data_IF_398819573492
#
_entry.id   IF_398819573492
#
_cell.length_a   1.000
_cell.length_b   1.000
_cell.length_c   1.000
_cell.angle_alpha   90.00
_cell.angle_beta   90.00
_cell.angle_gamma   90.00
#
_symmetry.space_group_name_H-M   'P 1'
#
loop_
_entity.id
_entity.type
_entity.pdbx_description
1 polymer ?
#
# COMPACT_ATOMS: atom_id res chain seq x y z
N UNK A 1 52.92 -57.74 13.16
CA UNK A 1 51.72 -56.87 12.94
C UNK A 1 51.04 -55.66 13.42
N UNK A 2 51.15 -54.46 12.88
CA UNK A 2 50.94 -53.48 13.27
C UNK A 2 49.41 -52.94 12.50
N UNK A 3 48.22 -53.03 13.71
CA UNK A 3 46.94 -52.72 12.80
C UNK A 3 46.92 -51.20 13.20
N UNK A 4 47.28 -50.36 12.00
CA UNK A 4 46.57 -49.20 11.95
C UNK A 4 44.60 -48.51 11.71
N UNK A 5 44.16 -48.06 12.84
CA UNK A 5 43.44 -47.81 12.53
C UNK A 5 43.08 -46.38 11.78
N UNK A 6 42.42 -46.25 11.04
CA UNK A 6 42.07 -45.20 10.23
C UNK A 6 40.84 -44.14 10.93
N UNK A 7 41.09 -43.38 11.63
CA UNK A 7 40.07 -42.60 12.18
C UNK A 7 39.21 -41.65 10.91
N UNK A 8 37.75 -41.98 10.09
CA UNK A 8 37.32 -40.96 9.04
C UNK A 8 36.22 -40.32 10.14
N UNK A 9 37.18 -39.06 10.01
CA UNK A 9 36.07 -37.91 10.66
C UNK A 9 35.10 -36.99 10.07
N UNK A 10 34.04 -37.69 9.82
CA UNK A 10 32.75 -37.18 9.22
C UNK A 10 32.68 -35.56 9.25
N UNK A 11 33.16 -34.97 8.62
CA UNK A 11 33.05 -33.70 8.69
C UNK A 11 31.24 -33.36 8.64
N UNK A 12 30.22 -33.59 9.37
CA UNK A 12 29.15 -32.91 9.10
C UNK A 12 28.94 -31.33 8.56
N UNK A 13 28.86 -31.25 7.47
CA UNK A 13 29.09 -29.77 7.03
C UNK A 13 26.85 -29.56 7.02
N UNK A 14 26.99 -29.20 8.23
CA UNK A 14 25.14 -28.67 8.53
C UNK A 14 25.24 -27.14 7.60
N UNK A 15 24.74 -27.71 6.60
CA UNK A 15 24.34 -26.22 5.56
C UNK A 15 22.95 -25.74 7.16
N UNK A 16 23.00 -24.60 7.05
CA UNK A 16 22.21 -23.60 8.04
C UNK A 16 21.40 -23.24 6.44
N UNK A 17 20.22 -23.31 6.68
CA UNK A 17 19.17 -22.99 5.36
C UNK A 17 18.72 -21.79 6.38
N UNK A 18 19.55 -20.64 6.22
CA UNK A 18 19.25 -19.29 6.32
C UNK A 18 17.54 -19.30 5.82
N UNK A 19 16.48 -19.45 6.82
CA UNK A 19 15.06 -19.24 6.57
C UNK A 19 15.05 -17.59 6.24
N UNK A 20 14.55 -17.62 4.74
CA UNK A 20 14.16 -15.92 4.54
C UNK A 20 13.30 -15.38 5.35
N UNK A 21 13.52 -14.50 6.17
CA UNK A 21 12.92 -13.74 7.17
C UNK A 21 11.85 -13.29 6.51
N UNK A 22 10.26 -13.49 7.11
CA UNK A 22 8.94 -13.41 6.13
C UNK A 22 8.91 -12.17 6.45
N UNK A 23 8.60 -11.14 5.38
CA UNK A 23 8.54 -9.85 5.89
C UNK A 23 7.16 -9.76 6.83
N UNK A 24 6.58 -9.78 8.15
CA UNK A 24 5.96 -9.66 8.84
C UNK A 24 5.06 -8.60 8.20
N UNK A 25 3.29 -9.45 8.41
CA UNK A 25 1.83 -8.31 7.57
C UNK A 25 1.47 -8.75 6.62
N UNK A 26 0.41 -8.66 6.60
CA UNK A 26 -0.82 -8.94 5.22
C UNK A 26 -0.19 -8.50 3.87
N UNK A 27 -0.62 -9.21 3.04
CA UNK A 27 -0.08 -8.32 1.95
C UNK A 27 -1.08 -8.93 1.11
N UNK A 28 -1.09 -8.72 -0.43
CA UNK A 28 -2.03 -9.19 -1.41
C UNK A 28 -1.59 -8.90 -2.69
N UNK A 29 -2.02 -8.87 -3.93
CA UNK A 29 -1.63 -9.32 -5.40
C UNK A 29 -1.67 -7.76 -6.06
N UNK A 30 -2.84 -7.01 -5.59
CA UNK A 30 -2.57 -5.53 -5.37
C UNK A 30 -1.27 -4.59 -4.51
N UNK A 31 -1.48 -4.65 -2.98
CA UNK A 31 -0.73 -4.54 -2.25
C UNK A 31 0.73 -5.55 -1.83
N UNK A 32 1.24 -5.40 -3.55
CA UNK A 32 2.19 -6.28 -3.47
C UNK A 32 3.74 -5.93 -2.48
N UNK A 33 3.95 -5.03 -1.72
CA UNK A 33 5.17 -4.09 -1.23
C UNK A 33 4.65 -3.12 -0.18
N UNK A 34 5.46 -4.01 0.94
CA UNK A 34 5.47 -3.70 2.27
C UNK A 34 4.81 -4.86 3.07
N UNK A 35 4.20 -4.23 4.24
CA UNK A 35 4.31 -3.28 4.86
C UNK A 35 5.65 -2.84 5.47
N UNK A 36 5.61 -1.77 5.30
CA UNK A 36 7.20 -0.84 5.62
C UNK A 36 6.91 0.28 6.82
N UNK A 37 8.02 -0.14 7.71
CA UNK A 37 7.89 0.82 8.95
C UNK A 37 9.40 0.74 9.90
N UNK A 38 9.00 2.00 10.29
CA UNK A 38 10.70 1.62 11.15
C UNK A 38 10.93 0.71 12.13
N UNK A 39 10.44 -0.78 11.72
CA UNK A 39 11.05 -2.08 12.41
C UNK A 39 12.36 -1.93 11.61
N UNK A 40 13.38 -2.41 12.25
CA UNK A 40 14.66 -3.13 11.38
C UNK A 40 14.35 -3.66 10.34
N UNK A 41 13.38 -5.07 10.24
CA UNK A 41 13.53 -5.83 8.94
C UNK A 41 12.93 -5.33 7.83
N UNK A 42 11.84 -4.15 8.07
CA UNK A 42 11.51 -3.50 6.52
C UNK A 42 11.32 -1.79 6.54
N UNK A 43 12.53 -1.32 7.24
CA UNK A 43 12.99 -0.02 7.20
C UNK A 43 13.45 0.38 5.53
N UNK A 44 12.42 0.99 4.75
CA UNK A 44 12.83 1.40 3.53
C UNK A 44 12.63 3.19 3.84
N UNK A 45 12.99 3.83 3.34
CA UNK A 45 13.02 4.99 3.56
C UNK A 45 12.81 5.93 4.93
N UNK A 46 12.97 5.21 5.54
CA UNK A 46 13.49 6.58 6.73
C UNK A 46 11.56 6.33 7.22
N UNK A 47 10.66 5.30 7.33
CA UNK A 47 9.33 5.69 7.78
C UNK A 47 9.64 5.84 9.34
N UNK A 48 8.00 6.60 9.47
CA UNK A 48 7.92 6.82 10.87
C UNK A 48 7.94 5.48 11.56
N UNK A 49 8.11 5.86 12.95
CA UNK A 49 7.48 4.77 14.38
C UNK A 49 6.04 4.26 14.26
N UNK A 50 5.76 3.02 14.43
CA UNK A 50 4.14 2.87 14.39
C UNK A 50 3.58 3.13 13.27
N UNK A 51 3.78 3.64 12.24
CA UNK A 51 3.04 3.41 10.99
C UNK A 51 3.43 2.35 9.96
N UNK A 52 2.72 1.98 9.12
CA UNK A 52 2.92 1.30 8.39
C UNK A 52 2.46 1.35 7.07
N UNK A 53 2.95 0.84 6.35
CA UNK A 53 3.09 1.57 4.55
C UNK A 53 2.60 -0.01 3.71
N UNK A 54 2.11 0.66 2.61
CA UNK A 54 2.01 -0.61 1.75
C UNK A 54 1.79 0.07 0.31
N UNK A 55 2.34 -0.42 -0.74
CA UNK A 55 2.49 -0.10 -1.81
C UNK A 55 1.67 -0.96 -3.00
N UNK A 56 1.41 -0.05 -4.27
CA UNK A 56 0.85 -0.83 -5.25
C UNK A 56 1.61 0.02 -6.54
N UNK A 57 2.28 -0.95 -6.99
CA UNK A 57 2.60 0.07 -8.55
C UNK A 57 1.60 -1.01 -9.68
N UNK A 58 1.22 -0.34 -10.29
CA UNK A 58 0.27 -0.72 -11.60
C UNK A 58 0.28 0.10 -12.86
N UNK A 59 -0.57 -0.46 -13.81
CA UNK A 59 -1.35 0.39 -14.72
C UNK A 59 -2.43 0.03 -15.36
N UNK A 60 -3.15 1.17 -15.43
CA UNK A 60 -4.89 1.24 -15.37
C UNK A 60 -4.85 1.30 -16.90
N UNK A 61 -5.67 -0.35 -17.85
CA UNK A 61 -5.72 0.19 -19.24
C UNK A 61 -6.52 1.05 -19.66
N UNK A 62 -6.15 1.94 -20.48
CA UNK A 62 -6.57 3.01 -21.41
C UNK A 62 -8.65 2.82 -21.54
N UNK A 63 -9.33 3.79 -20.85
CA UNK A 63 -10.96 3.66 -21.02
C UNK A 63 -11.58 2.98 -19.97
N UNK A 64 -10.48 2.05 -19.04
CA UNK A 64 -10.74 1.70 -17.57
C UNK A 64 -11.12 2.64 -16.80
N UNK A 65 -11.81 2.22 -15.32
CA UNK A 65 -12.11 2.94 -14.36
C UNK A 65 -11.39 2.18 -13.16
N UNK A 66 -10.87 2.51 -12.18
CA UNK A 66 -10.44 2.11 -10.84
C UNK A 66 -11.17 2.42 -9.89
N UNK A 67 -11.33 1.84 -9.08
CA UNK A 67 -12.00 2.30 -7.45
C UNK A 67 -10.96 1.24 -6.15
N UNK A 68 -10.59 2.14 -5.32
CA UNK A 68 -9.94 1.24 -4.10
C UNK A 68 -11.35 1.13 -3.46
N UNK A 69 -11.85 0.10 -2.78
CA UNK A 69 -12.42 -0.50 -1.54
C UNK A 69 -12.35 -0.96 -0.37
N UNK A 70 -12.72 -0.36 0.09
CA UNK A 70 -12.14 -0.75 1.84
C UNK A 70 -13.27 -0.43 2.80
N UNK A 71 -12.45 -0.79 4.15
CA UNK A 71 -13.11 -0.22 5.54
C UNK A 71 -12.26 0.55 6.20
N UNK A 72 -12.36 1.55 6.79
CA UNK A 72 -11.35 2.45 7.70
C UNK A 72 -11.08 1.49 8.85
N UNK A 73 -9.72 1.50 9.19
CA UNK A 73 -9.03 0.88 9.82
C UNK A 73 -9.25 1.53 11.35
N UNK A 74 -9.32 0.63 12.51
CA UNK A 74 -9.29 0.68 13.73
C UNK A 74 -8.11 1.60 14.32
N UNK A 75 -7.33 2.24 13.75
CA UNK A 75 -6.00 3.62 14.32
C UNK A 75 -6.29 4.68 14.21
N UNK A 76 -5.08 5.41 14.71
CA UNK A 76 -5.38 6.92 14.80
C UNK A 76 -5.64 7.31 13.47
N UNK A 77 -4.85 7.10 12.51
CA UNK A 77 -5.22 8.03 11.07
C UNK A 77 -4.62 6.92 9.95
N UNK A 78 -5.43 7.05 8.97
CA UNK A 78 -5.11 6.52 7.78
C UNK A 78 -4.99 7.71 6.60
N UNK A 79 -3.97 7.11 5.35
CA UNK A 79 -4.10 7.97 3.66
C UNK A 79 -3.87 6.94 3.10
N UNK A 80 -3.93 7.85 1.55
CA UNK A 80 -3.24 7.40 0.28
C UNK A 80 -2.64 8.34 0.21
N UNK A 81 -1.85 8.17 -0.88
CA UNK A 81 -0.93 8.99 -1.65
C UNK A 81 -0.88 8.50 -2.91
N UNK A 82 -0.35 9.42 -3.85
CA UNK A 82 -0.24 9.36 -5.02
C UNK A 82 1.61 9.23 -5.36
N UNK A 83 2.64 9.34 -6.26
CA UNK A 83 3.78 9.51 -6.55
C UNK A 83 4.28 9.13 -7.93
N UNK A 84 4.91 10.37 -8.06
CA UNK A 84 5.39 10.44 -9.03
C UNK A 84 6.89 9.51 -9.86
N UNK A 85 7.52 9.58 -10.87
CA UNK A 85 8.42 8.66 -11.43
C UNK A 85 9.68 9.31 -10.32
N UNK A 86 10.06 9.97 -9.57
CA UNK A 86 10.69 10.66 -9.05
C UNK A 86 10.75 10.37 -7.64
N UNK A 87 9.35 9.71 -7.08
CA UNK A 87 8.88 9.14 -5.51
C UNK A 87 9.03 10.56 -5.27
N UNK A 88 7.85 11.70 -5.44
CA UNK A 88 7.50 13.10 -5.28
C UNK A 88 6.07 12.92 -4.97
N UNK A 89 5.63 13.17 -3.77
CA UNK A 89 3.92 12.77 -3.73
C UNK A 89 3.29 13.89 -4.71
N UNK A 90 2.02 13.33 -5.46
CA UNK A 90 1.21 14.19 -6.36
C UNK A 90 -0.18 14.55 -5.65
N UNK A 91 -0.58 13.64 -4.34
CA UNK A 91 -1.54 13.58 -4.46
C UNK A 91 -1.59 13.01 -2.77
N UNK A 92 -2.49 13.80 -1.80
CA UNK A 92 -2.67 12.84 -0.95
C UNK A 92 -4.27 13.13 -0.32
N UNK A 93 -4.88 11.93 -0.19
CA UNK A 93 -6.36 11.78 0.50
C UNK A 93 -6.52 11.12 1.99
N UNK A 94 -6.34 11.83 2.75
CA UNK A 94 -6.68 11.54 4.12
C UNK A 94 -7.86 10.97 4.78
N UNK A 95 -8.19 10.15 5.90
CA UNK A 95 -9.42 9.69 6.50
C UNK A 95 -10.33 10.68 5.90
N UNK A 96 -9.93 11.74 6.92
CA UNK A 96 -11.54 12.41 7.02
C UNK A 96 -12.04 13.00 6.20
N UNK A 97 -11.12 13.30 4.58
CA UNK A 97 -11.49 13.19 3.99
C UNK A 97 -12.13 12.77 2.63
N UNK A 98 -11.94 11.14 2.96
CA UNK A 98 -12.59 10.05 2.57
C UNK A 98 -13.84 10.23 2.26
N UNK A 99 -15.06 10.06 1.10
CA UNK A 99 -16.32 10.05 1.56
C UNK A 99 -16.93 8.58 2.23
N UNK A 100 -17.16 8.40 2.67
CA UNK A 100 -17.46 7.12 3.08
C UNK A 100 -18.75 6.60 2.34
N UNK A 101 -19.08 5.88 2.36
CA UNK A 101 -20.34 4.74 2.09
C UNK A 101 -21.49 4.56 2.92
N UNK A 102 -20.82 4.51 4.37
CA UNK A 102 -21.77 4.59 5.20
C UNK A 102 -21.22 5.66 6.19
N UNK A 103 -20.49 5.48 7.55
CA UNK A 103 -19.82 6.37 8.57
C UNK A 103 -18.42 6.49 8.16
N UNK A 104 -18.05 7.46 8.32
CA UNK A 104 -16.34 8.36 8.10
C UNK A 104 -16.31 8.25 9.69
N UNK A 105 -15.46 7.57 10.31
CA UNK A 105 -14.85 7.10 11.96
C UNK A 105 -13.96 8.85 12.56
N UNK A 106 -13.25 8.99 11.26
CA UNK A 106 -12.41 9.97 11.64
C UNK A 106 -12.93 11.12 11.41
N UNK A 107 -14.23 11.23 11.12
CA UNK A 107 -15.02 12.41 11.00
C UNK A 107 -15.53 13.27 13.12
N UNK A 108 -14.96 14.22 13.36
CA UNK A 108 -15.52 14.63 14.59
C UNK A 108 -16.70 14.35 14.96
N UNK A 109 -16.88 13.89 16.04
CA UNK A 109 -18.28 13.73 16.19
C UNK A 109 -18.85 12.13 16.15
N UNK A 110 -18.48 11.53 15.11
CA UNK A 110 -18.81 10.34 14.79
C UNK A 110 -18.17 8.97 15.69
N UNK A 111 -18.84 8.45 15.75
CA UNK A 111 -18.69 7.09 16.65
C UNK A 111 -17.01 6.65 15.89
N UNK A 112 -15.94 6.33 16.77
CA UNK A 112 -14.88 5.71 15.95
C UNK A 112 -15.01 4.22 16.25
N UNK A 113 -15.70 3.75 17.00
CA UNK A 113 -16.11 2.28 17.14
C UNK A 113 -17.10 1.66 15.88
N UNK A 114 -17.80 2.12 15.34
CA UNK A 114 -18.66 1.82 14.42
C UNK A 114 -18.22 0.73 13.71
N UNK A 115 -18.65 -0.41 13.50
CA UNK A 115 -18.78 -1.36 12.44
C UNK A 115 -18.86 -0.81 10.79
N UNK A 116 -20.31 0.07 10.96
CA UNK A 116 -20.35 0.39 9.11
C UNK A 116 -19.51 1.07 9.20
N UNK A 117 -18.11 0.92 8.30
CA UNK A 117 -17.11 1.54 7.88
C UNK A 117 -16.71 1.64 6.45
N UNK A 118 -17.21 1.23 6.09
CA UNK A 118 -16.80 1.54 4.25
C UNK A 118 -16.62 2.26 3.66
N UNK A 119 -15.24 2.53 2.57
CA UNK A 119 -15.38 3.43 1.79
C UNK A 119 -15.18 2.95 0.18
N UNK A 120 -15.22 3.69 -0.38
CA UNK A 120 -14.91 4.24 -2.08
C UNK A 120 -13.84 4.76 -2.48
N UNK A 121 -12.85 4.55 -3.19
CA UNK A 121 -11.82 5.72 -3.96
C UNK A 121 -11.58 5.47 -5.38
N UNK A 122 -12.12 6.57 -6.13
CA UNK A 122 -11.72 6.78 -7.31
C UNK A 122 -10.35 6.75 -7.69
N UNK A 123 -9.84 5.91 -8.35
CA UNK A 123 -8.17 6.71 -8.84
C UNK A 123 -8.33 6.81 -10.20
N UNK A 124 -7.62 8.22 -10.70
CA UNK A 124 -7.48 9.19 -11.78
C UNK A 124 -6.45 8.78 -12.31
N UNK A 125 -6.41 8.59 -13.72
CA UNK A 125 -5.01 8.48 -14.09
C UNK A 125 -5.20 10.18 -14.83
N UNK A 126 -4.61 11.31 -14.06
CA UNK A 126 -4.56 12.42 -13.65
C UNK A 126 -3.50 13.09 -12.91
N UNK A 127 -3.21 14.36 -13.36
CA UNK A 127 -3.01 15.38 -12.41
C UNK A 127 -3.60 15.93 -11.65
N UNK A 128 -3.54 16.18 -10.58
CA UNK A 128 -4.48 17.17 -9.41
C UNK A 128 -4.64 18.76 -9.65
N UNK A 129 -5.91 18.39 -9.97
CA UNK A 129 -6.05 20.16 -10.53
C UNK A 129 -6.56 20.43 -9.44
N UNK A 130 -5.13 21.32 -8.76
CA UNK A 130 -5.23 21.94 -7.25
C UNK A 130 -6.25 23.26 -7.58
N UNK A 131 -7.63 22.95 -8.13
CA UNK A 131 -8.55 23.72 -7.33
C UNK A 131 -9.04 23.30 -5.84
N UNK A 132 -7.91 24.23 -5.00
CA UNK A 132 -8.32 23.89 -3.43
C UNK A 132 -10.05 25.11 -3.73
N UNK A 133 -11.04 23.75 -3.49
CA UNK A 133 -12.09 24.72 -3.20
C UNK A 133 -11.91 24.78 -1.58
N UNK A 134 -11.45 26.24 -1.56
CA UNK A 134 -11.32 27.06 -0.45
C UNK A 134 -12.91 27.21 0.38
N UNK A 135 -13.04 26.31 1.23
CA UNK A 135 -14.26 26.03 1.65
C UNK A 135 -14.12 27.61 3.02
N UNK A 136 -15.34 28.45 2.53
CA UNK A 136 -15.59 29.82 3.57
C UNK A 136 -16.22 29.50 4.61
N UNK A 137 -16.51 27.90 5.39
CA UNK A 137 -17.25 27.83 6.21
C UNK A 137 -16.79 26.73 7.10
N UNK A 138 -15.45 26.06 7.13
CA UNK A 138 -15.38 25.27 7.93
C UNK A 138 -16.13 24.01 7.62
N UNK A 139 -16.51 23.40 5.87
CA UNK A 139 -17.15 22.43 5.76
C UNK A 139 -15.54 21.56 5.39
N UNK A 140 -15.66 20.34 5.84
CA UNK A 140 -14.70 19.56 5.29
C UNK A 140 -15.22 19.18 4.35
N UNK A 141 -13.96 19.34 3.08
CA UNK A 141 -14.37 18.89 1.66
C UNK A 141 -13.99 17.22 1.76
N UNK A 142 -14.95 16.72 1.43
CA UNK A 142 -15.39 15.28 1.60
C UNK A 142 -14.68 14.94 -0.23
N UNK A 143 -13.53 14.30 -0.29
CA UNK A 143 -13.34 13.84 -1.65
C UNK A 143 -13.08 12.12 -1.75
N UNK A 144 -13.68 11.80 -3.01
CA UNK A 144 -13.62 10.18 -3.52
C UNK A 144 -12.52 10.10 -4.20
N UNK A 145 -11.99 11.07 -4.83
CA UNK A 145 -11.05 10.69 -5.88
C UNK A 145 -9.02 11.03 -5.50
N UNK A 146 -8.53 9.95 -5.85
CA UNK A 146 -6.91 10.26 -5.77
C UNK A 146 -6.64 10.28 -6.96
N UNK A 147 -5.60 11.24 -7.44
CA UNK A 147 -4.76 11.83 -8.65
C UNK A 147 -3.89 11.11 -8.38
N UNK A 148 -3.36 10.09 -9.68
CA UNK A 148 -2.89 9.71 -9.83
C UNK A 148 -2.01 9.34 -11.17
N UNK A 149 -1.38 10.04 -11.68
CA UNK A 149 -0.76 9.83 -12.65
C UNK A 149 -0.03 8.95 -13.40
N UNK A 150 -0.08 8.54 -14.60
CA UNK A 150 0.45 7.97 -15.11
C UNK A 150 2.44 8.41 -15.41
N UNK A 151 3.26 7.26 -15.21
CA UNK A 151 4.72 7.73 -15.18
C UNK A 151 5.31 6.59 -16.23
N UNK A 152 6.63 6.71 -16.25
CA UNK A 152 7.72 5.58 -17.26
C UNK A 152 6.98 4.34 -17.10
N UNK A 153 6.91 4.21 -18.45
CA UNK A 153 5.63 2.81 -19.16
C UNK A 153 4.41 2.87 -18.52
N UNK A 154 3.45 3.85 -18.89
CA UNK A 154 2.91 4.04 -18.12
C UNK A 154 2.33 3.24 -16.77
N UNK A 155 3.43 3.32 -15.71
CA UNK A 155 2.94 3.07 -14.52
C UNK A 155 2.32 3.69 -13.70
N UNK A 156 1.71 3.60 -12.69
CA UNK A 156 0.81 4.43 -11.18
C UNK A 156 1.31 3.89 -10.00
N UNK A 157 1.32 4.94 -9.04
CA UNK A 157 1.98 4.20 -7.68
C UNK A 157 1.03 4.82 -6.58
N UNK A 158 0.50 3.91 -6.01
CA UNK A 158 -0.31 4.42 -4.67
C UNK A 158 0.41 3.82 -3.79
N UNK A 159 0.84 4.50 -1.88
CA UNK A 159 0.82 4.15 -1.11
C UNK A 159 -0.08 4.32 -0.23
N UNK A 160 -1.03 3.08 0.59
CA UNK A 160 -1.68 3.08 1.43
C UNK A 160 -0.68 2.73 2.87
N UNK A 161 -1.37 3.80 3.68
CA UNK A 161 -1.03 4.23 5.04
C UNK A 161 -1.58 4.47 6.58
N UNK A 162 -1.16 3.52 7.14
CA UNK A 162 -2.15 3.38 8.85
C UNK A 162 -1.12 4.07 9.58
N UNK A 163 -1.29 4.63 10.78
CA UNK A 163 -0.39 5.63 11.78
C UNK A 163 -1.06 4.52 12.61
N UNK A 164 -0.43 3.99 14.05
CA UNK A 164 -0.51 3.66 14.99
C UNK A 164 -2.49 2.83 15.48
N UNK A 165 -1.85 1.57 14.36
CA UNK A 165 -3.10 0.82 14.79
C UNK A 165 -3.80 0.63 16.14
N UNK A 166 -5.32 0.55 16.57
CA UNK A 166 -5.10 0.56 17.78
C UNK A 166 -5.04 -1.10 18.65
N UNK A 167 -4.60 -0.73 19.94
CA UNK A 167 -4.39 -1.90 20.63
C UNK A 167 -5.15 -3.15 20.09
N UNK A 168 -3.97 -4.09 20.51
CA UNK A 168 -5.20 -5.62 20.31
C UNK A 168 -5.41 -5.41 18.44
N UNK A 169 -5.28 -5.19 17.41
CA UNK A 169 -5.45 -5.27 16.43
C UNK A 169 -4.15 -5.45 15.54
N UNK A 170 -4.47 -5.99 14.29
CA UNK A 170 -3.26 -6.45 13.59
C UNK A 170 -2.39 -4.77 12.81
N UNK A 171 -1.70 -5.33 12.37
CA UNK A 171 -1.04 -4.11 11.08
C UNK A 171 -1.97 -3.32 10.56
N UNK A 172 -3.30 -3.82 9.93
CA UNK A 172 -4.46 -2.96 9.39
C UNK A 172 -5.34 -2.19 10.37
N UNK A 173 -5.15 -2.48 11.52
CA UNK A 173 -6.38 -1.99 12.21
C UNK A 173 -7.77 -2.88 12.40
N UNK A 174 -7.30 -4.27 12.39
CA UNK A 174 -8.46 -5.29 12.23
C UNK A 174 -9.49 -4.80 11.07
N UNK A 175 -9.05 -4.64 9.80
CA UNK A 175 -9.75 -4.65 8.90
C UNK A 175 -8.90 -5.68 7.77
N UNK A 176 -9.18 -5.81 6.43
CA UNK A 176 -8.69 -6.39 5.63
C UNK A 176 -7.82 -4.95 5.06
N UNK A 177 -6.68 -5.45 3.85
CA UNK A 177 -6.35 -4.23 2.20
C UNK A 177 -7.29 -3.73 1.90
N UNK A 178 -7.43 -2.86 1.65
CA UNK A 178 -8.64 -2.22 0.64
C UNK A 178 -8.43 -2.97 -0.65
N UNK A 179 -9.47 -3.45 -1.51
CA UNK A 179 -9.45 -3.84 -2.52
C UNK A 179 -9.10 -2.89 -4.19
N UNK A 180 -8.70 -3.16 -4.97
CA UNK A 180 -9.07 -2.72 -6.27
C UNK A 180 -9.91 -3.21 -7.01
N UNK A 181 -11.06 -2.61 -7.46
CA UNK A 181 -12.06 -3.05 -8.70
C UNK A 181 -12.02 -2.16 -9.67
N UNK A 182 -12.15 -3.03 -10.72
CA UNK A 182 -11.72 -2.46 -12.27
C UNK A 182 -12.92 -2.75 -13.16
N UNK A 183 -13.25 -1.81 -13.75
CA UNK A 183 -14.34 -1.47 -14.78
C UNK A 183 -13.91 -1.76 -16.18
N UNK A 184 -13.64 -2.36 -16.83
CA UNK A 184 -13.06 -2.36 -18.54
C UNK A 184 -13.75 -1.22 -19.17
N UNK A 185 -13.59 -0.74 -20.49
CA UNK A 185 -14.05 0.30 -21.15
C UNK A 185 -15.21 -0.52 -21.94
N UNK A 186 -15.66 -1.97 -21.75
CA UNK A 186 -16.52 -2.62 -22.25
C UNK A 186 -17.80 -2.54 -21.08
N UNK A 187 -17.47 -2.49 -19.93
CA UNK A 187 -18.18 -2.58 -18.98
C UNK A 187 -17.98 -3.84 -17.64
N UNK A 188 -17.17 -4.72 -18.38
CA UNK A 188 -16.51 -5.58 -17.80
C UNK A 188 -16.14 -5.25 -15.96
N UNK A 189 -16.80 -5.75 -15.47
CA UNK A 189 -16.21 -6.22 -13.81
C UNK A 189 -15.27 -6.51 -13.29
N UNK A 190 -14.09 -6.38 -12.98
CA UNK A 190 -12.91 -7.19 -12.79
C UNK A 190 -12.83 -7.36 -11.02
N UNK A 191 -12.48 -7.83 -10.20
CA UNK A 191 -12.06 -8.29 -8.93
C UNK A 191 -10.86 -8.90 -8.75
N UNK A 192 -10.35 -9.14 -7.49
CA UNK A 192 -9.25 -10.04 -6.62
C UNK A 192 -8.04 -10.25 -7.76
N UNK A 193 -7.85 -11.60 -8.06
CA UNK A 193 -6.32 -11.60 -8.90
C UNK A 193 -6.21 -11.37 -10.67
N UNK A 194 -8.23 -11.33 -10.86
CA UNK A 194 -7.87 -10.67 -12.25
C UNK A 194 -7.85 -9.07 -12.36
N UNK A 195 -8.43 -8.57 -11.59
CA UNK A 195 -7.99 -7.16 -11.69
C UNK A 195 -6.59 -6.96 -11.13
N UNK A 196 -5.65 -7.51 -10.65
CA UNK A 196 -4.40 -7.24 -10.45
C UNK A 196 -3.39 -7.87 -11.25
N UNK A 197 -3.47 -9.17 -12.48
CA UNK A 197 -3.34 -9.54 -13.21
C UNK A 197 -3.64 -8.52 -14.73
N UNK A 198 -4.43 -7.80 -14.38
CA UNK A 198 -4.80 -6.68 -15.60
C UNK A 198 -4.40 -5.62 -15.44
N UNK A 199 -4.43 -5.03 -14.22
CA UNK A 199 -3.37 -3.73 -14.07
C UNK A 199 -2.05 -4.14 -13.92
N UNK A 200 -1.59 -5.14 -13.89
CA UNK A 200 -0.25 -6.03 -14.12
C UNK A 200 0.33 -5.66 -12.67
N UNK A 201 -0.50 -5.41 -11.64
CA UNK A 201 -0.13 -5.57 -10.47
C UNK A 201 1.80 -5.61 -9.88
N UNK A 202 1.50 -6.85 -10.26
CA UNK A 202 3.05 -7.41 -9.62
C UNK A 202 4.43 -7.16 -10.46
N UNK A 203 3.99 -6.27 -11.25
CA UNK A 203 5.59 -5.27 -12.45
C UNK A 203 6.54 -5.11 -11.45
N UNK A 204 7.93 -4.98 -11.68
CA UNK A 204 8.88 -3.98 -11.05
C UNK A 204 8.65 -2.40 -10.93
N UNK A 205 8.80 -1.82 -9.68
CA UNK A 205 8.75 -0.21 -9.44
C UNK A 205 9.76 -0.02 -10.25
N UNK A 206 9.23 1.37 -10.87
CA UNK A 206 9.83 2.16 -12.17
C UNK A 206 10.18 3.53 -11.38
N UNK A 207 10.04 3.92 -9.98
CA UNK A 207 10.61 5.26 -9.30
C UNK A 207 12.02 5.11 -8.90
N UNK A 208 12.40 6.51 -9.43
CA UNK A 208 13.72 6.68 -9.10
C UNK A 208 13.86 6.91 -7.08
N UNK A 209 14.06 6.19 -6.37
CA UNK A 209 14.13 6.69 -5.08
C UNK A 209 15.58 7.24 -5.10
N UNK A 210 16.45 7.45 -6.41
CA UNK A 210 17.96 7.77 -5.70
C UNK A 210 17.86 8.93 -4.97
N UNK A 211 16.80 10.07 -5.75
CA UNK A 211 17.00 11.24 -4.49
C UNK A 211 16.25 11.34 -2.94
N UNK A 212 16.08 10.24 -2.67
CA UNK A 212 15.58 9.91 -1.46
C UNK A 212 17.24 9.11 -0.79
N UNK A 213 17.89 8.74 -1.38
CA UNK A 213 19.06 8.06 -0.52
C UNK A 213 19.04 6.57 -0.75
N UNK A 214 17.84 5.96 -1.24
CA UNK A 214 17.49 4.45 -1.50
C UNK A 214 18.21 4.28 -2.61
N UNK A 215 19.33 2.98 -2.30
CA UNK A 215 19.58 1.99 -3.00
C UNK A 215 19.15 1.35 -4.25
N UNK A 216 18.83 1.30 -5.68
CA UNK A 216 17.96 0.81 -6.29
C UNK A 216 17.61 -0.92 -6.22
N UNK A 217 18.81 -1.33 -5.17
CA UNK A 217 19.07 -3.30 -4.67
C UNK A 217 18.03 -2.97 -3.53
N UNK A 218 17.38 -1.85 -3.02
CA UNK A 218 16.56 -2.38 -1.78
C UNK A 218 14.81 -1.93 -2.16
N UNK A 219 14.29 -1.91 -3.53
CA UNK A 219 13.09 -1.79 -4.20
C UNK A 219 12.73 -3.30 -4.45
N UNK A 220 13.15 -4.25 -4.03
CA UNK A 220 12.45 -5.84 -4.33
C UNK A 220 11.58 -6.19 -2.91
#
# INVERSE_FOLDING_TARGET
MRFITACILYLMFTSQVMALETIPGPRDCFWARGPFSADPYINVAYPDANVYYWAAAFTTPEGSTLEIKGDYPYSRYMSFFSYDENGRPVESLTDYQIKSDSINPFIAGNQRSNSYRAYSIDVLNAKSSATKITDEQNKISVNSTLYTPHYKKNQQLIVYRIYLPNKNTDLTGGVKLPQPVLTLADGTILTGNETCNTLNASQPLQVSLNSLGIPPDEYV
#
